data_IF_332370766952
#
_entry.id   IF_332370766952
#
_cell.length_a   1.000
_cell.length_b   1.000
_cell.length_c   1.000
_cell.angle_alpha   90.00
_cell.angle_beta   90.00
_cell.angle_gamma   90.00
#
_symmetry.space_group_name_H-M   'P 1'
#
loop_
_entity.id
_entity.type
_entity.pdbx_description
1 polymer ?
#
# COMPACT_ATOMS: atom_id res chain seq x y z
N UNK A 1 0.38 -13.13 -4.49
CA UNK A 1 -0.65 -12.72 -3.10
C UNK A 1 0.54 -12.53 -1.87
N UNK A 2 -0.28 -11.28 -1.71
CA UNK A 2 0.51 -11.31 -0.02
C UNK A 2 -0.39 -11.84 1.28
N UNK A 3 0.05 -12.37 1.88
CA UNK A 3 0.13 -12.95 3.08
C UNK A 3 -0.47 -12.18 4.39
N UNK A 4 -1.03 -12.50 5.70
CA UNK A 4 -0.99 -11.48 6.93
C UNK A 4 0.17 -11.83 7.56
N UNK A 5 1.11 -12.39 7.51
CA UNK A 5 2.54 -12.26 8.11
C UNK A 5 3.26 -10.94 7.26
N UNK A 6 3.51 -10.91 5.51
CA UNK A 6 3.52 -9.63 5.34
C UNK A 6 3.10 -8.71 5.16
N UNK A 7 2.07 -8.39 5.74
CA UNK A 7 0.94 -7.05 6.08
C UNK A 7 1.94 -7.29 7.26
N UNK A 8 1.92 -7.76 8.28
CA UNK A 8 2.63 -7.64 9.37
C UNK A 8 3.98 -7.04 9.27
N UNK A 9 4.76 -7.45 8.79
CA UNK A 9 6.05 -7.31 8.52
C UNK A 9 6.21 -5.57 7.99
N UNK A 10 5.48 -5.35 6.68
CA UNK A 10 5.32 -4.12 6.14
C UNK A 10 5.02 -2.86 7.63
N UNK A 11 3.81 -3.12 7.97
CA UNK A 11 3.55 -2.36 9.18
C UNK A 11 4.47 -2.24 10.09
N UNK A 12 5.12 -3.04 10.74
CA UNK A 12 6.26 -3.01 11.95
C UNK A 12 7.37 -2.06 11.09
N UNK A 13 8.03 -2.82 9.74
CA UNK A 13 8.91 -2.31 9.45
C UNK A 13 8.07 -0.38 9.43
N UNK A 14 7.17 0.19 8.56
CA UNK A 14 6.65 1.58 8.85
C UNK A 14 7.10 2.35 10.44
N UNK A 15 6.37 1.53 10.92
CA UNK A 15 6.51 1.72 12.41
C UNK A 15 8.01 2.54 13.30
N UNK A 16 9.15 1.26 12.68
CA UNK A 16 10.28 1.50 13.19
C UNK A 16 11.13 2.75 12.82
N UNK A 17 10.50 2.67 11.45
CA UNK A 17 11.56 3.79 10.49
C UNK A 17 11.05 4.92 10.35
N UNK A 18 9.97 5.07 10.31
CA UNK A 18 9.23 6.38 10.49
C UNK A 18 9.16 6.96 11.79
N UNK A 19 7.59 6.03 11.84
CA UNK A 19 6.90 6.52 13.78
C UNK A 19 6.20 5.72 13.83
N UNK A 20 5.62 4.98 15.03
CA UNK A 20 4.52 4.10 15.49
C UNK A 20 3.25 4.64 14.91
N UNK A 21 2.52 5.95 14.67
CA UNK A 21 1.94 6.16 14.65
C UNK A 21 1.44 6.82 13.10
N UNK A 22 2.82 6.79 12.15
CA UNK A 22 2.48 6.72 10.54
C UNK A 22 2.60 5.32 9.68
N UNK A 23 2.03 4.25 10.54
CA UNK A 23 2.64 3.24 9.69
C UNK A 23 0.59 2.93 9.05
N UNK A 24 0.47 2.48 7.62
CA UNK A 24 -0.26 2.29 6.94
C UNK A 24 -1.83 1.05 7.99
N UNK A 25 -2.47 1.41 7.65
CA UNK A 25 -3.96 1.10 8.53
C UNK A 25 -4.24 -0.55 8.06
N UNK A 26 -4.21 -0.37 6.48
CA UNK A 26 -4.06 -1.35 5.44
C UNK A 26 -3.57 -1.69 4.47
N UNK A 27 -2.96 -3.10 3.93
CA UNK A 27 -2.09 -2.87 2.74
C UNK A 27 -3.30 -4.30 2.35
N UNK A 28 -3.05 -3.79 0.65
CA UNK A 28 -3.87 -3.97 -0.22
C UNK A 28 -2.78 -4.58 -1.29
N UNK A 29 -2.68 -5.83 -1.64
CA UNK A 29 -1.37 -6.20 -2.86
C UNK A 29 -2.83 -6.46 -4.11
N UNK A 30 -2.34 -6.17 -5.07
CA UNK A 30 -2.44 -5.92 -6.57
C UNK A 30 -1.61 -6.11 -7.33
N UNK A 31 -1.99 -6.72 -8.74
CA UNK A 31 -0.97 -7.74 -9.87
C UNK A 31 -0.45 -6.31 -10.41
N UNK A 32 -0.88 -5.36 -10.47
CA UNK A 32 -0.40 -4.51 -11.11
C UNK A 32 -1.08 -2.55 -10.33
N UNK A 33 -0.70 -1.40 -10.58
CA UNK A 33 -0.91 -0.10 -9.99
C UNK A 33 -1.82 0.74 -11.44
N UNK A 34 -2.46 1.22 -11.10
CA UNK A 34 -3.01 1.72 -12.57
C UNK A 34 -2.17 3.29 -12.43
N UNK A 35 -1.68 3.30 -13.75
CA UNK A 35 -0.71 4.15 -14.43
C UNK A 35 -1.54 4.71 -15.80
N UNK A 36 -0.86 6.16 -15.84
CA UNK A 36 -0.65 6.35 -17.38
C UNK A 36 -0.15 5.74 -18.14
N UNK A 37 -0.17 6.33 -19.15
CA UNK A 37 0.81 6.16 -20.57
C UNK A 37 2.18 6.35 -20.35
N UNK A 38 2.10 7.38 -19.98
CA UNK A 38 3.61 7.66 -19.30
C UNK A 38 4.41 7.34 -18.05
N UNK A 39 3.26 6.11 -17.36
CA UNK A 39 3.94 5.23 -16.51
C UNK A 39 3.35 5.68 -15.11
N UNK A 40 2.99 7.20 -14.44
CA UNK A 40 2.80 7.71 -13.43
C UNK A 40 1.54 7.18 -13.04
N UNK A 41 1.72 6.91 -11.35
CA UNK A 41 0.49 6.34 -10.91
C UNK A 41 -0.81 7.02 -10.92
N UNK A 42 -1.70 6.28 -11.33
CA UNK A 42 -3.10 7.13 -10.97
C UNK A 42 -3.55 6.95 -10.29
N UNK A 43 -3.54 7.73 -8.72
CA UNK A 43 -3.45 7.26 -7.17
C UNK A 43 -5.23 8.36 -7.05
N UNK A 44 -6.12 8.59 -7.84
CA UNK A 44 -7.53 8.81 -7.47
C UNK A 44 -8.06 7.35 -7.87
N UNK A 45 -7.56 6.49 -8.92
CA UNK A 45 -8.53 5.13 -9.01
C UNK A 45 -7.99 4.42 -7.93
N UNK A 46 -7.16 4.66 -7.25
CA UNK A 46 -6.78 3.77 -5.77
C UNK A 46 -7.68 3.67 -4.93
N UNK A 47 -8.36 5.04 -4.96
CA UNK A 47 -9.13 5.39 -4.09
C UNK A 47 -10.68 4.83 -4.39
N UNK A 48 -11.52 4.85 -5.47
CA UNK A 48 -12.26 3.98 -5.89
C UNK A 48 -12.51 2.38 -5.49
N UNK A 49 -10.99 1.79 -5.61
CA UNK A 49 -10.89 0.67 -5.17
C UNK A 49 -11.08 0.02 -3.70
N UNK A 50 -10.64 1.28 -3.36
CA UNK A 50 -10.54 0.81 -1.60
C UNK A 50 -11.53 1.16 -0.68
N UNK A 51 -13.12 1.81 -1.20
CA UNK A 51 -14.49 1.95 -0.83
C UNK A 51 -15.15 -0.04 -0.38
#
# INVERSE_FOLDING_TARGET
TGDAQMIKALQDHVKATIAPHKYPRAVMFTDALPKTETGKIQRFRLKQTAG
#
